data_IF_210065492330
#
_entry.id   IF_210065492330
#
_cell.length_a   1.000
_cell.length_b   1.000
_cell.length_c   1.000
_cell.angle_alpha   90.00
_cell.angle_beta   90.00
_cell.angle_gamma   90.00
#
_symmetry.space_group_name_H-M   'P 1'
#
loop_
_entity.id
_entity.type
_entity.pdbx_description
1 polymer ?
#
# COMPACT_ATOMS: atom_id res chain seq x y z
N UNK A 1 -4.25 4.07 -2.94
CA UNK A 1 -5.29 3.78 -2.21
C UNK A 1 -6.02 3.15 -2.51
N UNK A 2 -7.20 3.46 -3.74
CA UNK A 2 -8.13 3.20 -4.08
C UNK A 2 -8.01 1.46 -4.66
N UNK A 3 -6.99 1.42 -5.25
CA UNK A 3 -6.87 0.21 -5.70
C UNK A 3 -6.55 -0.84 -4.78
N UNK A 4 -5.94 -0.25 -3.47
CA UNK A 4 -5.58 -1.13 -2.44
C UNK A 4 -7.01 -1.70 -1.71
N UNK A 5 -7.70 -0.81 -1.51
CA UNK A 5 -8.45 -1.06 -0.59
C UNK A 5 -9.67 -1.95 -1.93
N UNK A 6 -9.48 -2.08 -3.43
CA UNK A 6 -10.34 -2.89 -3.89
C UNK A 6 -9.99 -4.59 -4.17
N UNK A 7 -8.22 -4.24 -3.66
CA UNK A 7 -7.53 -5.62 -3.90
C UNK A 7 -8.17 -6.78 -2.53
N UNK A 8 -7.96 -5.85 -1.37
CA UNK A 8 -7.90 -6.33 0.18
C UNK A 8 -9.36 -6.63 0.16
N UNK A 9 -10.59 -6.15 -0.80
CA UNK A 9 -11.75 -6.57 -0.59
C UNK A 9 -11.64 -7.94 -1.58
N UNK A 10 -11.30 -7.98 -2.43
CA UNK A 10 -11.27 -8.85 -3.24
C UNK A 10 -10.64 -10.20 -2.71
N UNK A 11 -9.72 -10.36 -2.20
CA UNK A 11 -8.94 -11.48 -1.64
C UNK A 11 -10.15 -11.99 -0.41
N UNK A 12 -10.10 -10.84 0.25
CA UNK A 12 -11.21 -11.39 1.57
C UNK A 12 -12.06 -11.68 1.23
N UNK A 13 -12.21 -11.25 0.33
CA UNK A 13 -14.60 -12.11 -0.28
C UNK A 13 -14.15 -13.23 -0.85
N UNK A 14 -12.75 -13.81 -1.35
CA UNK A 14 -12.52 -15.41 -2.05
C UNK A 14 -12.14 -16.13 -0.68
N UNK A 15 -11.46 -15.64 0.06
CA UNK A 15 -11.28 -16.60 1.64
C UNK A 15 -12.78 -16.25 2.06
N UNK A 16 -12.89 -15.58 2.46
CA UNK A 16 -15.05 -15.62 2.93
C UNK A 16 -15.42 -16.76 2.23
N UNK A 17 -15.61 -16.58 0.67
CA UNK A 17 -16.64 -17.68 -0.15
C UNK A 17 -16.06 -19.58 0.50
N UNK A 18 -14.64 -19.57 0.53
CA UNK A 18 -13.97 -20.75 1.22
C UNK A 18 -14.15 -20.63 2.17
N UNK A 19 -14.14 -19.73 2.90
CA UNK A 19 -13.96 -20.36 4.81
C UNK A 19 -15.73 -20.39 4.96
N UNK A 20 -16.73 -19.68 4.87
CA UNK A 20 -18.25 -19.82 5.37
C UNK A 20 -19.03 -20.43 3.83
N UNK A 21 -18.44 -20.82 3.27
CA UNK A 21 -19.68 -21.61 1.81
C UNK A 21 -20.58 -20.58 1.73
N UNK A 22 -20.66 -19.43 1.47
CA UNK A 22 -21.78 -18.17 0.91
C UNK A 22 -20.79 -17.06 0.17
N UNK A 23 -21.68 -16.50 -0.73
CA UNK A 23 -21.22 -15.73 -1.89
C UNK A 23 -21.67 -14.43 -1.22
N UNK A 24 -22.84 -14.15 -0.36
CA UNK A 24 -23.13 -12.99 0.65
C UNK A 24 -22.20 -12.72 1.65
N UNK A 25 -21.36 -11.29 2.02
CA UNK A 25 -21.31 -10.81 3.59
C UNK A 25 -21.98 -10.41 4.13
N UNK A 26 -23.30 -10.74 4.27
CA UNK A 26 -24.80 -10.74 5.18
C UNK A 26 -25.11 -10.51 6.29
N UNK A 27 -25.80 -10.72 6.78
CA UNK A 27 -26.19 -10.21 7.93
C UNK A 27 -25.65 -9.59 9.18
N UNK A 28 -24.84 -10.15 9.97
CA UNK A 28 -24.07 -9.72 11.10
C UNK A 28 -22.67 -9.59 11.09
N UNK A 29 -22.53 -9.72 9.95
CA UNK A 29 -21.23 -9.98 9.09
C UNK A 29 -21.07 -8.60 8.48
N UNK A 30 -21.56 -7.77 8.15
CA UNK A 30 -22.25 -7.17 7.31
C UNK A 30 -20.64 -6.02 7.06
N UNK A 31 -20.45 -5.98 8.01
CA UNK A 31 -19.54 -4.91 8.34
C UNK A 31 -18.13 -5.36 7.52
N UNK A 32 -17.71 -6.52 7.97
CA UNK A 32 -16.61 -7.29 7.45
C UNK A 32 -16.12 -6.65 5.99
N UNK A 33 -16.90 -6.30 5.14
CA UNK A 33 -16.62 -5.34 3.66
C UNK A 33 -16.26 -4.21 3.78
N UNK A 34 -16.62 -3.12 4.37
CA UNK A 34 -15.81 -2.39 4.88
C UNK A 34 -15.03 -2.16 5.44
N UNK A 35 -14.69 -3.37 6.99
CA UNK A 35 -13.42 -2.83 7.05
C UNK A 35 -12.50 -3.59 6.55
N UNK A 36 -12.56 -5.03 5.28
CA UNK A 36 -11.53 -4.65 4.49
C UNK A 36 -10.67 -3.58 3.80
N UNK A 37 -12.08 -2.94 3.28
CA UNK A 37 -11.65 -1.62 2.68
C UNK A 37 -11.14 -0.73 3.20
N UNK A 38 -11.43 -0.32 4.52
CA UNK A 38 -10.52 0.69 5.22
C UNK A 38 -9.14 -0.11 5.66
N UNK A 39 -9.32 -1.17 5.94
CA UNK A 39 -8.08 -1.96 6.50
C UNK A 39 -6.95 -2.03 5.09
N UNK A 40 -7.20 -2.40 3.57
CA UNK A 40 -6.91 -2.30 2.60
C UNK A 40 -5.86 -0.57 2.32
N UNK A 41 -6.37 0.40 2.51
CA UNK A 41 -6.00 1.74 2.41
C UNK A 41 -5.47 2.25 3.73
N UNK A 42 -5.73 1.74 4.92
CA UNK A 42 -4.92 2.25 6.47
C UNK A 42 -4.07 2.87 6.40
N UNK A 43 -2.57 1.64 5.69
CA UNK A 43 -1.48 2.14 5.65
C UNK A 43 -0.98 3.47 5.53
N UNK A 44 -1.69 4.00 4.15
CA UNK A 44 -1.56 4.75 3.40
C UNK A 44 -2.16 6.48 4.09
N UNK A 45 -2.93 6.23 5.40
CA UNK A 45 -3.48 7.69 5.89
C UNK A 45 -2.45 8.16 6.85
N UNK A 46 -1.33 8.01 6.83
CA UNK A 46 0.17 8.20 7.10
C UNK A 46 0.29 9.44 6.40
N UNK A 47 -0.09 9.18 4.85
CA UNK A 47 0.40 10.48 3.78
C UNK A 47 -0.31 11.17 3.59
N UNK A 48 -1.51 11.15 3.90
CA UNK A 48 -2.55 11.96 4.23
C UNK A 48 -2.64 12.78 5.37
N UNK A 49 -2.31 12.12 6.70
CA UNK A 49 -1.96 13.03 7.86
C UNK A 49 -0.75 13.88 7.26
N UNK A 50 0.39 13.65 6.88
CA UNK A 50 1.19 14.41 6.30
C UNK A 50 0.86 15.07 5.42
N UNK A 51 0.14 14.81 4.52
CA UNK A 51 -0.20 16.27 3.29
C UNK A 51 -1.30 17.10 4.23
N UNK A 52 -2.15 16.84 5.26
CA UNK A 52 -2.95 17.84 5.60
C UNK A 52 -2.08 17.88 6.52
N UNK A 53 -1.16 17.96 7.66
CA UNK A 53 0.14 18.63 8.38
C UNK A 53 0.65 19.58 7.69
N UNK A 54 1.23 19.46 6.50
CA UNK A 54 2.04 20.51 5.43
C UNK A 54 1.02 21.37 4.79
N UNK A 55 0.06 21.57 5.36
CA UNK A 55 -0.64 22.96 4.80
C UNK A 55 -0.98 22.31 2.81
N UNK A 56 -1.36 21.06 2.40
CA UNK A 56 -1.94 21.29 1.22
C UNK A 56 -0.61 21.68 0.14
N UNK A 57 0.45 20.82 -0.11
CA UNK A 57 1.09 20.86 -1.38
C UNK A 57 2.10 21.88 -1.71
N UNK A 58 2.07 23.04 -0.68
CA UNK A 58 3.39 24.16 -0.74
C UNK A 58 4.49 24.10 -0.89
N UNK A 59 5.18 23.12 -0.58
CA UNK A 59 6.19 22.58 -0.38
C UNK A 59 6.36 20.81 -0.49
N UNK A 60 6.74 20.16 -1.50
CA UNK A 60 6.52 19.07 -1.58
C UNK A 60 8.16 19.15 -2.05
N UNK A 61 8.56 18.68 -0.79
CA UNK A 61 10.27 18.64 -0.41
C UNK A 61 10.89 17.20 -1.36
N UNK A 62 11.39 17.25 -1.89
CA UNK A 62 12.75 16.20 -2.81
C UNK A 62 12.56 15.06 -1.78
N UNK A 63 12.79 15.15 -0.20
CA UNK A 63 13.06 14.52 0.22
C UNK A 63 12.03 12.89 1.20
N UNK A 64 10.54 13.66 0.76
CA UNK A 64 9.76 12.81 1.12
C UNK A 64 10.02 11.47 0.58
N UNK A 65 10.44 10.70 1.48
CA UNK A 65 10.09 9.06 1.55
C UNK A 65 9.28 8.35 2.38
N UNK A 66 8.08 8.18 1.33
CA UNK A 66 6.96 7.68 2.59
C UNK A 66 7.25 6.49 3.13
N UNK A 67 7.23 4.99 2.22
CA UNK A 67 7.80 4.10 2.95
C UNK A 67 8.64 3.88 3.46
N UNK A 68 9.56 4.60 3.83
CA UNK A 68 10.89 4.68 4.69
C UNK A 68 10.94 5.07 6.31
N UNK A 69 9.95 6.49 5.86
CA UNK A 69 9.41 7.36 7.31
C UNK A 69 8.34 6.64 8.06
N UNK A 70 7.53 6.02 7.48
CA UNK A 70 5.87 5.27 7.88
C UNK A 70 6.22 4.18 8.58
N UNK A 71 6.06 4.23 9.44
CA UNK A 71 5.85 2.91 10.26
C UNK A 71 4.81 1.70 9.51
N UNK A 72 3.91 2.78 9.18
CA UNK A 72 2.17 1.90 8.85
C UNK A 72 3.03 1.56 7.35
N UNK A 73 4.15 1.31 6.80
CA UNK A 73 4.45 0.44 5.34
C UNK A 73 5.41 -0.58 6.37
N UNK A 74 5.72 -0.44 7.51
CA UNK A 74 6.50 -2.01 8.00
C UNK A 74 5.75 -2.85 8.66
N UNK A 75 5.79 -4.18 7.80
CA UNK A 75 4.96 -5.34 7.93
C UNK A 75 5.42 -5.61 9.13
N UNK A 76 6.23 -5.56 10.07
CA UNK A 76 6.47 -6.19 11.47
C UNK A 76 5.16 -5.28 12.72
N UNK A 77 4.81 -4.48 11.63
CA UNK A 77 4.00 -3.41 12.95
C UNK A 77 2.74 -3.79 13.19
N UNK A 78 2.38 -4.90 12.16
CA UNK A 78 1.50 -5.32 11.96
C UNK A 78 1.67 -6.78 12.79
N UNK A 79 2.17 -7.24 13.32
CA UNK A 79 2.12 -8.56 14.10
C UNK A 79 1.46 -8.88 15.23
N UNK A 80 1.44 -7.47 15.83
CA UNK A 80 -0.13 -7.98 17.26
C UNK A 80 -1.18 -8.32 16.04
N UNK A 81 -2.00 -7.99 15.56
CA UNK A 81 -3.30 -8.61 14.64
C UNK A 81 -2.56 -9.75 14.09
N UNK A 82 -1.96 -10.73 14.04
CA UNK A 82 -1.71 -12.16 13.48
C UNK A 82 -2.04 -12.66 14.98
N UNK A 83 -0.98 -12.32 16.25
CA UNK A 83 -1.47 -12.99 17.44
C UNK A 83 -2.65 -12.99 17.71
N UNK A 84 -3.69 -11.83 17.71
CA UNK A 84 -4.68 -11.54 18.47
C UNK A 84 -5.60 -12.50 17.10
N UNK A 85 -5.81 -12.84 15.82
CA UNK A 85 -5.98 -13.73 15.35
C UNK A 85 -6.17 -15.31 15.30
N UNK A 86 -4.39 -15.40 15.58
CA UNK A 86 -4.16 -16.78 15.88
C UNK A 86 -5.00 -17.24 17.53
N UNK A 87 -5.41 -16.54 18.50
CA UNK A 87 -5.65 -16.57 19.89
C UNK A 87 -7.46 -16.68 19.38
N UNK A 88 -7.98 -15.42 18.50
CA UNK A 88 -9.35 -15.74 18.08
C UNK A 88 -9.70 -16.39 17.56
N UNK A 89 -8.64 -17.15 16.82
CA UNK A 89 -9.03 -18.75 16.11
C UNK A 89 -9.57 -19.65 16.83
N UNK A 90 -8.51 -19.79 18.10
CA UNK A 90 -8.50 -21.10 18.83
C UNK A 90 -9.50 -20.61 20.07
N UNK A 91 -10.13 -19.76 20.16
CA UNK A 91 -11.12 -19.41 21.19
C UNK A 91 -12.44 -19.41 20.52
N UNK A 92 -12.47 -19.18 19.28
CA UNK A 92 -13.74 -18.93 18.63
C UNK A 92 -14.17 -17.24 18.88
N UNK A 93 -13.48 -16.66 19.42
CA UNK A 93 -13.85 -15.76 19.53
C UNK A 93 -13.79 -14.35 18.33
N UNK A 94 -14.94 -14.41 17.20
CA UNK A 94 -14.75 -13.14 15.99
C UNK A 94 -13.58 -13.55 14.82
N UNK A 95 -13.22 -14.49 14.69
CA UNK A 95 -12.14 -14.76 14.04
C UNK A 95 -11.60 -14.28 12.77
N UNK A 96 -12.92 -13.86 12.34
CA UNK A 96 -13.21 -13.37 10.98
C UNK A 96 -12.51 -11.56 11.18
N UNK A 97 -13.36 -11.07 12.23
CA UNK A 97 -12.92 -9.60 12.54
C UNK A 97 -11.62 -9.50 12.92
N UNK A 98 -10.37 -10.09 13.21
CA UNK A 98 -9.09 -10.07 13.71
C UNK A 98 -8.33 -10.46 11.66
N UNK A 99 -8.87 -11.56 10.99
CA UNK A 99 -8.40 -11.98 9.66
C UNK A 99 -8.60 -10.54 8.95
N UNK A 100 -9.74 -10.00 8.82
CA UNK A 100 -9.95 -9.09 8.02
C UNK A 100 -8.75 -8.05 8.22
N UNK A 101 -8.04 -7.55 8.37
CA UNK A 101 -6.96 -6.26 8.72
C UNK A 101 -5.91 -6.72 8.50
N UNK A 102 -5.42 -8.56 8.55
CA UNK A 102 -4.40 -8.83 8.16
C UNK A 102 -4.41 -9.57 6.91
N UNK A 103 -5.37 -9.81 6.52
CA UNK A 103 -5.39 -10.17 4.66
C UNK A 103 -5.50 -8.88 4.13
N UNK A 104 -6.42 -7.97 4.20
CA UNK A 104 -6.48 -6.59 3.65
C UNK A 104 -4.92 -5.55 3.97
N UNK A 105 -4.11 -5.41 5.15
CA UNK A 105 -3.23 -4.56 4.97
C UNK A 105 -2.20 -5.28 4.45
N UNK A 106 -1.75 -7.03 4.77
CA UNK A 106 -0.72 -7.67 4.12
C UNK A 106 -0.85 -8.39 2.63
N UNK A 107 -2.03 -8.48 1.91
CA UNK A 107 -2.20 -8.99 1.43
C UNK A 107 -2.46 -8.00 -0.12
N UNK A 108 -3.72 -6.99 0.90
CA UNK A 108 -4.61 -5.87 -0.36
C UNK A 108 -3.54 -4.70 -0.79
N UNK A 109 -2.23 -4.48 0.58
CA UNK A 109 -1.78 -3.07 0.59
C UNK A 109 -0.39 -3.83 -0.04
N UNK A 110 0.36 -4.62 0.98
CA UNK A 110 1.86 -4.47 1.16
C UNK A 110 2.15 -5.02 0.00
N UNK A 111 2.16 -6.62 -0.42
CA UNK A 111 1.91 -6.90 -1.89
C UNK A 111 2.21 -6.16 -2.70
N UNK A 112 0.92 -5.54 -3.15
CA UNK A 112 0.76 -4.78 -4.29
C UNK A 112 1.92 -3.43 -4.54
N UNK A 113 2.13 -3.16 -2.93
CA UNK A 113 3.35 -2.27 -2.80
C UNK A 113 4.88 -2.90 -2.84
N UNK A 114 5.02 -3.94 -2.81
CA UNK A 114 5.93 -4.66 -3.03
C UNK A 114 6.35 -4.96 -4.44
N UNK A 115 5.08 -5.03 -5.28
CA UNK A 115 5.41 -5.23 -6.86
C UNK A 115 5.25 -3.96 -7.65
N UNK A 116 4.68 -2.55 -7.44
CA UNK A 116 4.11 -1.24 -8.39
C UNK A 116 4.84 0.01 -7.30
N UNK A 117 4.90 -0.10 -6.17
CA UNK A 117 5.44 1.37 -5.70
C UNK A 117 7.02 1.34 -5.92
N UNK A 118 7.32 2.93 -6.07
CA UNK A 118 8.48 3.46 -6.57
C UNK A 118 10.05 2.91 -5.69
N UNK A 119 9.71 2.52 -4.27
CA UNK A 119 10.49 2.19 -3.40
C UNK A 119 10.30 0.58 -2.85
N UNK A 120 8.43 0.57 -2.86
CA UNK A 120 8.87 -0.83 -2.34
C UNK A 120 8.69 -0.91 -1.05
N UNK A 121 8.37 -2.52 -0.48
CA UNK A 121 8.25 -2.43 1.03
C UNK A 121 9.15 -2.88 1.52
N UNK A 122 9.48 -2.83 3.04
CA UNK A 122 10.67 -3.05 3.76
C UNK A 122 9.99 -4.09 4.93
N UNK A 123 9.97 -5.75 4.66
CA UNK A 123 9.01 -7.02 5.07
C UNK A 123 10.01 -6.80 6.74
N UNK A 124 11.34 -6.96 6.48
CA UNK A 124 12.06 -7.05 7.73
C UNK A 124 12.75 -5.90 8.79
N UNK A 125 11.86 -4.65 8.50
CA UNK A 125 12.10 -3.80 8.96
C UNK A 125 11.13 -3.77 10.41
N UNK A 126 12.19 -3.88 11.79
CA UNK A 126 11.59 -3.92 13.26
C UNK A 126 11.52 -2.53 13.71
N UNK A 127 9.82 -1.81 13.70
CA UNK A 127 9.87 -0.85 14.02
C UNK A 127 10.57 0.11 14.88
N UNK A 128 10.67 -0.63 16.35
CA UNK A 128 11.11 -0.09 17.53
C UNK A 128 12.51 -0.40 17.14
N UNK A 129 13.56 -0.09 16.51
CA UNK A 129 14.75 -0.51 15.73
C UNK A 129 15.15 0.49 15.17
N UNK A 130 16.02 1.82 15.34
CA UNK A 130 16.34 2.85 14.66
C UNK A 130 17.12 2.13 13.51
N UNK A 131 18.07 1.17 13.54
CA UNK A 131 19.00 0.89 12.66
C UNK A 131 18.83 -0.40 12.14
N UNK A 132 17.91 -0.86 12.34
CA UNK A 132 17.60 -2.54 11.75
C UNK A 132 16.53 -2.12 10.05
N UNK A 133 17.45 -1.74 9.04
CA UNK A 133 16.64 -1.73 8.12
C UNK A 133 16.67 -3.00 7.18
N UNK A 134 15.74 -3.43 6.57
CA UNK A 134 15.79 -4.63 5.55
C UNK A 134 15.89 -3.95 4.20
N UNK A 135 16.20 -4.48 3.64
CA UNK A 135 16.33 -4.64 1.64
C UNK A 135 14.70 -4.19 1.48
N UNK A 136 14.13 -3.09 0.78
CA UNK A 136 13.27 -2.83 -0.31
C UNK A 136 13.24 -4.00 -0.85
N UNK A 137 12.20 -4.41 -1.12
CA UNK A 137 11.31 -5.49 -1.99
C UNK A 137 10.13 -4.86 -3.04
N UNK A 138 10.83 -4.35 -4.21
CA UNK A 138 10.46 -4.11 -5.36
C UNK A 138 10.83 -4.79 -6.55
N UNK A 139 9.63 -5.12 -7.04
CA UNK A 139 9.62 -6.25 -8.10
C UNK A 139 9.11 -5.50 -9.46
N UNK A 140 8.26 -4.26 -9.88
CA UNK A 140 8.05 -3.96 -10.65
C UNK A 140 8.04 -2.34 -11.11
N UNK A 141 8.83 -1.47 -10.55
CA UNK A 141 8.37 -0.07 -10.40
C UNK A 141 9.47 0.57 -11.60
N UNK A 142 9.85 -0.18 -12.72
CA UNK A 142 10.65 0.97 -13.50
C UNK A 142 10.29 2.10 -14.14
N UNK A 143 8.64 2.21 -14.49
CA UNK A 143 8.05 3.43 -14.44
C UNK A 143 7.53 4.04 -13.49
N UNK A 144 7.98 3.78 -12.02
CA UNK A 144 7.04 4.61 -10.81
C UNK A 144 8.41 4.83 -10.09
N UNK A 145 9.51 4.35 -10.36
CA UNK A 145 10.73 4.37 -9.72
C UNK A 145 11.01 5.69 -9.33
N UNK A 146 11.39 6.29 -8.01
CA UNK A 146 12.27 7.85 -8.19
C UNK A 146 10.81 8.83 -8.39
N UNK A 147 9.65 8.37 -8.45
CA UNK A 147 8.20 9.61 -8.84
C UNK A 147 7.66 9.45 -7.04
N UNK A 148 7.13 10.58 -6.80
CA UNK A 148 6.45 10.95 -5.95
C UNK A 148 4.56 11.52 -6.64
N UNK A 149 3.72 11.47 -5.90
CA UNK A 149 2.54 12.28 -5.77
C UNK A 149 1.47 11.84 -7.17
N UNK A 150 1.37 13.17 -8.20
CA UNK A 150 0.54 13.47 -9.76
C UNK A 150 1.67 13.00 -10.14
N UNK A 151 3.22 12.91 -10.27
CA UNK A 151 4.61 12.46 -11.06
C UNK A 151 4.02 10.88 -10.80
N UNK A 152 4.09 10.54 -9.98
CA UNK A 152 3.73 8.75 -9.42
C UNK A 152 2.56 8.44 -10.25
N UNK A 153 1.52 8.87 -10.07
CA UNK A 153 0.31 8.52 -10.43
C UNK A 153 -0.22 8.75 -11.91
N UNK A 154 0.53 9.40 -12.94
CA UNK A 154 0.49 9.37 -13.92
C UNK A 154 1.17 8.42 -14.56
N UNK A 155 2.04 7.90 -14.14
CA UNK A 155 3.11 7.04 -14.53
C UNK A 155 2.50 5.45 -14.26
N UNK A 156 1.95 5.60 -13.15
CA UNK A 156 1.33 4.16 -12.26
C UNK A 156 -0.14 4.03 -13.34
N UNK A 157 -0.44 5.06 -13.35
CA UNK A 157 -1.74 4.64 -14.50
C UNK A 157 -1.33 4.14 -16.23
N UNK A 158 -0.70 4.17 -16.13
CA UNK A 158 0.41 3.35 -17.71
C UNK A 158 0.73 1.89 -17.59
N UNK A 159 0.99 1.56 -16.01
CA UNK A 159 1.19 -0.10 -15.92
C UNK A 159 -0.32 -0.96 -16.04
N UNK A 160 0.69 -2.19 -16.41
CA UNK A 160 -0.70 -3.03 -15.96
C UNK A 160 -0.82 -3.44 -14.74
N UNK A 161 0.01 -3.10 -13.67
CA UNK A 161 -0.39 -3.20 -12.11
C UNK A 161 -1.82 -2.36 -12.15
N UNK A 162 -1.88 -0.86 -12.66
CA UNK A 162 -2.99 -0.01 -12.68
C UNK A 162 -4.51 -0.46 -13.13
N UNK A 163 -3.96 -1.16 -14.44
CA UNK A 163 -5.17 -1.79 -15.30
C UNK A 163 -6.36 -2.84 -14.37
N UNK A 164 -5.18 -4.05 -13.86
CA UNK A 164 -5.52 -4.63 -13.05
C UNK A 164 -6.29 -4.20 -11.89
N UNK A 165 -5.76 -3.00 -11.35
CA UNK A 165 -6.32 -2.18 -10.21
C UNK A 165 -7.78 -1.65 -10.30
N UNK A 166 -8.13 -1.44 -11.95
CA UNK A 166 -8.88 -0.89 -12.35
C UNK A 166 -10.43 -2.04 -12.84
N UNK A 167 -9.54 -3.07 -13.01
CA UNK A 167 -10.74 -4.24 -13.12
C UNK A 167 -11.10 -5.10 -11.65
N UNK A 168 -9.98 -5.01 -10.77
CA UNK A 168 -10.21 -5.26 -9.39
C UNK A 168 -11.33 -4.03 -8.65
N UNK A 169 -11.33 -2.71 -8.97
CA UNK A 169 -11.69 -1.97 -8.53
C UNK A 169 -14.03 -1.96 -9.03
N UNK A 170 -13.93 -2.21 -10.35
CA UNK A 170 -14.88 -2.85 -11.40
C UNK A 170 -15.74 -3.46 -10.80
N UNK A 171 -15.18 -4.70 -10.46
CA UNK A 171 -15.32 -6.36 -9.76
C UNK A 171 -15.52 -5.82 -8.00
N UNK A 172 -15.55 -5.49 -7.07
CA UNK A 172 -15.57 -4.75 -6.26
C UNK A 172 -17.05 -3.91 -6.16
N UNK A 173 -17.62 -3.08 -7.32
CA UNK A 173 -18.73 -2.55 -7.21
C UNK A 173 -19.71 -3.28 -7.77
N UNK A 174 -19.55 -4.41 -8.85
CA UNK A 174 -20.41 -5.48 -9.25
C UNK A 174 -20.70 -5.71 -7.99
N UNK A 175 -19.73 -6.69 -6.84
CA UNK A 175 -20.06 -7.55 -6.18
C UNK A 175 -20.73 -6.91 -5.07
N UNK A 176 -20.60 -5.74 -4.38
CA UNK A 176 -21.24 -4.91 -3.35
C UNK A 176 -22.41 -4.69 -4.12
N UNK A 177 -22.86 -4.07 -5.09
CA UNK A 177 -24.15 -3.75 -5.39
C UNK A 177 -24.73 -5.19 -5.53
N UNK A 178 -24.34 -6.37 -5.88
CA UNK A 178 -25.22 -7.52 -5.83
C UNK A 178 -25.45 -7.79 -4.59
N UNK A 179 -24.92 -7.77 -3.54
CA UNK A 179 -24.65 -7.76 -1.69
C UNK A 179 -26.49 -6.48 -1.53
N UNK A 180 -25.99 -5.46 -2.18
CA UNK A 180 -26.94 -4.91 -1.78
C UNK A 180 -28.04 -4.98 -2.27
N UNK A 181 -28.74 -5.40 -3.35
CA UNK A 181 -29.79 -5.95 -3.92
C UNK A 181 -30.11 -7.25 -3.20
N UNK A 182 -29.06 -8.57 -2.79
CA UNK A 182 -29.65 -9.65 -2.57
C UNK A 182 -30.18 -9.54 -1.09
N UNK A 183 -30.09 -8.33 0.00
CA UNK A 183 -29.85 -8.06 1.39
C UNK A 183 -31.41 -6.95 1.21
N UNK A 184 -32.57 -6.90 0.40
CA UNK A 184 -33.01 -5.53 0.35
C UNK A 184 -34.42 -6.46 1.75
N UNK A 185 -35.26 -5.75 2.00
CA UNK A 185 -35.20 -4.69 2.41
C UNK A 185 -34.15 -4.05 3.71
N UNK A 186 -33.03 -4.85 3.94
CA UNK A 186 -32.42 -4.66 5.18
C UNK A 186 -30.72 -4.07 4.24
N UNK A 187 -30.79 -3.10 3.49
CA UNK A 187 -29.84 -2.39 2.84
C UNK A 187 -28.96 -1.83 3.95
N UNK A 188 -27.68 -2.32 4.22
CA UNK A 188 -26.83 -1.52 5.25
C UNK A 188 -25.50 -0.33 4.85
N UNK A 189 -25.38 0.54 5.63
CA UNK A 189 -24.53 1.49 4.90
C UNK A 189 -23.11 0.82 5.24
N UNK A 190 -22.79 -0.61 5.29
CA UNK A 190 -21.31 -1.52 5.51
C UNK A 190 -21.17 -1.91 4.67
N UNK A 191 -22.64 -1.20 3.01
CA UNK A 191 -22.14 -1.98 1.72
C UNK A 191 -22.35 -0.40 0.91
N UNK A 192 -23.12 0.74 1.27
CA UNK A 192 -23.09 1.72 0.60
C UNK A 192 -22.03 2.25 1.03
N UNK A 193 -21.47 2.82 2.14
CA UNK A 193 -20.68 4.05 2.35
C UNK A 193 -19.08 2.96 1.26
N UNK A 194 -18.91 1.73 1.12
CA UNK A 194 -18.19 1.26 0.40
C UNK A 194 -18.32 1.97 -1.05
N UNK A 195 -19.83 1.20 -1.67
CA UNK A 195 -19.86 1.83 -2.81
C UNK A 195 -19.73 2.91 -3.11
N UNK A 196 -19.94 3.95 -2.57
CA UNK A 196 -19.74 5.16 -3.04
C UNK A 196 -18.21 5.83 -3.38
N UNK A 197 -17.95 5.72 -2.05
CA UNK A 197 -16.05 5.53 -2.39
C UNK A 197 -15.91 5.13 -3.44
N UNK A 198 -16.15 3.68 -3.84
CA UNK A 198 -15.28 3.34 -4.94
C UNK A 198 -16.11 3.95 -6.17
N UNK A 199 -17.37 4.27 -6.61
CA UNK A 199 -17.88 4.81 -7.70
C UNK A 199 -17.11 6.16 -7.70
N UNK A 200 -17.07 6.67 -6.52
CA UNK A 200 -16.10 8.26 -6.31
C UNK A 200 -15.17 8.04 -7.35
N UNK A 201 -13.76 6.96 -6.34
CA UNK A 201 -12.51 6.40 -6.86
C UNK A 201 -13.09 6.18 -8.41
N UNK A 202 -13.43 5.63 -9.54
CA UNK A 202 -13.39 5.22 -10.60
C UNK A 202 -13.77 6.65 -10.87
N UNK A 203 -14.42 7.29 -10.82
CA UNK A 203 -15.00 8.58 -11.50
C UNK A 203 -13.41 9.30 -11.63
N UNK A 204 -12.66 9.21 -10.59
CA UNK A 204 -11.57 10.27 -10.37
C UNK A 204 -10.55 9.42 -11.66
N UNK A 205 -10.46 8.54 -11.31
CA UNK A 205 -9.33 7.60 -11.77
C UNK A 205 -9.47 7.68 -13.80
N UNK A 206 -10.59 7.30 -13.94
CA UNK A 206 -11.10 7.78 -15.74
C UNK A 206 -10.45 9.34 -15.93
N UNK A 207 -10.32 10.05 -15.13
CA UNK A 207 -10.17 11.45 -15.59
C UNK A 207 -8.46 11.20 -15.69
N UNK A 208 -8.09 11.96 -16.78
CA UNK A 208 -6.54 12.05 -17.66
C UNK A 208 -5.56 12.64 -16.18
N UNK A 209 -4.83 12.33 -16.41
CA UNK A 209 -3.74 13.51 -15.39
C UNK A 209 -3.28 14.36 -16.41
N UNK A 210 -2.70 15.99 -15.26
CA UNK A 210 -2.72 16.81 -16.07
C UNK A 210 -1.63 16.62 -16.35
N UNK A 211 -0.92 16.88 -18.09
CA UNK A 211 -0.15 16.76 -19.07
C UNK A 211 1.39 17.48 -18.48
N UNK A 212 1.69 18.20 -17.41
CA UNK A 212 2.89 18.18 -16.59
C UNK A 212 3.29 17.09 -16.21
N UNK A 213 2.32 16.40 -15.92
CA UNK A 213 2.87 15.19 -14.34
C UNK A 213 3.53 13.87 -15.83
N UNK A 214 3.39 14.28 -16.63
CA UNK A 214 4.03 12.80 -17.72
C UNK A 214 5.51 13.73 -17.95
N UNK A 215 5.59 15.02 -17.65
CA UNK A 215 7.65 15.00 -17.92
C UNK A 215 8.54 14.56 -16.63
N UNK A 216 9.83 15.10 -16.79
CA UNK A 216 10.32 14.84 -15.56
C UNK A 216 9.90 16.06 -14.49
N UNK A 217 9.80 15.83 -13.38
CA UNK A 217 9.65 17.08 -12.69
C UNK A 217 11.09 17.92 -12.67
N UNK A 218 10.78 19.43 -12.69
CA UNK A 218 11.54 20.41 -12.72
C UNK A 218 12.69 20.06 -11.65
N UNK A 219 12.67 19.73 -10.48
CA UNK A 219 13.02 19.01 -9.30
C UNK A 219 13.88 17.77 -9.49
N UNK A 220 14.26 17.27 -10.44
CA UNK A 220 14.30 16.02 -10.73
C UNK A 220 14.19 14.81 -10.05
N UNK A 221 14.08 13.92 -10.35
CA UNK A 221 13.33 12.25 -9.54
C UNK A 221 13.55 12.82 -7.95
N UNK A 222 12.81 12.25 -7.17
CA UNK A 222 12.42 12.86 -6.05
C UNK A 222 13.61 11.81 -4.85
N UNK A 223 13.87 11.82 -3.43
CA UNK A 223 14.45 11.16 -2.88
C UNK A 223 14.91 9.52 -2.84
N UNK A 224 15.37 9.19 -3.73
CA UNK A 224 15.85 8.12 -3.39
C UNK A 224 16.87 7.09 -2.65
N UNK A 225 16.09 6.21 -1.42
CA UNK A 225 16.16 5.59 -0.75
C UNK A 225 17.75 5.14 -1.14
N UNK A 226 17.93 4.45 -2.14
CA UNK A 226 19.07 3.68 -2.39
C UNK A 226 20.50 4.43 -2.21
N UNK A 227 20.38 6.10 -2.37
CA UNK A 227 21.70 6.59 -1.82
C UNK A 227 21.13 7.49 -0.44
N UNK A 228 20.54 7.07 0.27
CA UNK A 228 20.40 7.97 1.56
C UNK A 228 21.43 7.03 3.10
N UNK A 229 22.34 7.90 3.34
CA UNK A 229 23.45 7.37 4.30
C UNK A 229 22.44 6.22 5.68
N UNK A 230 21.72 7.28 5.87
CA UNK A 230 20.74 6.44 6.96
C UNK A 230 20.20 5.17 6.74
N UNK A 231 19.49 4.75 5.13
CA UNK A 231 19.25 3.61 5.00
C UNK A 231 20.13 2.82 5.06
N UNK A 232 21.52 2.99 4.23
CA UNK A 232 23.00 2.06 3.63
C UNK A 232 23.28 1.60 5.18
N UNK A 233 23.32 2.59 6.01
CA UNK A 233 23.92 2.23 7.54
C UNK A 233 23.27 1.35 8.14
N UNK A 234 21.61 1.59 7.82
CA UNK A 234 21.05 0.57 8.92
C UNK A 234 20.65 -0.51 8.22
N UNK A 235 21.56 -0.86 7.03
CA UNK A 235 21.47 -2.35 6.75
C UNK A 235 22.36 -3.44 6.96
N UNK A 236 21.94 -4.60 7.70
CA UNK A 236 23.14 -5.47 8.05
C UNK A 236 24.24 -5.65 7.04
N UNK A 237 25.25 -5.92 7.04
CA UNK A 237 26.57 -6.03 6.85
C UNK A 237 26.74 -6.74 5.33
N UNK A 238 25.98 -7.97 5.78
CA UNK A 238 25.79 -8.76 4.13
C UNK A 238 25.01 -7.78 3.26
N UNK A 239 23.75 -7.43 3.49
CA UNK A 239 22.72 -6.77 2.92
C UNK A 239 23.71 -5.45 2.58
N UNK A 240 24.12 -4.37 3.38
CA UNK A 240 25.00 -3.44 2.69
C UNK A 240 25.69 -3.33 1.26
N UNK A 241 26.70 -4.71 2.00
CA UNK A 241 27.69 -5.14 0.57
C UNK A 241 26.98 -5.25 -0.45
N UNK A 242 25.46 -6.15 -0.25
CA UNK A 242 24.72 -6.60 -1.51
C UNK A 242 24.46 -5.27 -2.30
N UNK A 243 23.98 -3.95 -1.57
CA UNK A 243 22.92 -2.38 -2.02
C UNK A 243 24.31 -2.26 -2.43
N UNK A 244 25.53 -1.91 -2.10
CA UNK A 244 26.77 -1.50 -2.55
C UNK A 244 26.82 -1.79 -4.01
N UNK A 245 27.01 -3.50 -3.90
CA UNK A 245 27.41 -3.84 -5.21
C UNK A 245 26.37 -3.42 -6.16
N UNK A 246 25.11 -3.74 -6.08
CA UNK A 246 24.26 -3.48 -7.11
C UNK A 246 24.16 -2.09 -7.44
N UNK A 247 24.17 -0.92 -6.27
CA UNK A 247 23.80 0.52 -7.02
C UNK A 247 25.23 1.24 -6.90
N UNK A 248 26.25 0.67 -6.86
CA UNK A 248 27.65 1.00 -7.08
C UNK A 248 27.57 2.55 -8.07
N UNK A 249 26.88 2.22 -9.63
CA UNK A 249 26.82 3.25 -10.22
C UNK A 249 26.59 4.26 -9.97
N UNK A 250 25.17 4.36 -9.27
CA UNK A 250 24.68 5.42 -8.67
C UNK A 250 24.82 6.01 -7.87
N UNK A 251 25.45 5.41 -6.70
CA UNK A 251 26.28 5.73 -5.72
C UNK A 251 27.75 6.74 -5.99
N UNK A 252 27.92 6.16 -7.12
CA UNK A 252 29.70 7.10 -7.63
C UNK A 252 29.17 8.25 -7.97
N UNK A 253 27.78 8.37 -9.23
CA UNK A 253 27.12 9.16 -9.34
C UNK A 253 26.58 10.72 -8.58
N UNK A 254 25.94 10.01 -7.27
CA UNK A 254 25.69 11.00 -6.40
C UNK A 254 26.65 11.44 -5.40
N UNK A 255 28.08 10.79 -5.38
CA UNK A 255 29.24 11.30 -4.84
C UNK A 255 29.22 10.57 -2.99
N UNK A 256 28.12 9.33 -3.46
CA UNK A 256 27.75 8.74 -1.54
C UNK A 256 28.33 7.68 -1.75
N UNK A 257 29.20 7.24 -2.56
CA UNK A 257 30.05 5.40 -2.77
C UNK A 257 31.04 5.62 -1.14
N UNK A 258 31.60 6.45 -1.47
CA UNK A 258 32.92 6.38 -0.15
C UNK A 258 32.59 6.83 1.26
N UNK A 259 31.19 7.21 1.14
CA UNK A 259 30.38 7.48 2.75
C UNK A 259 29.62 5.65 3.26
N UNK A 260 29.38 5.24 2.23
CA UNK A 260 28.49 4.01 2.58
C UNK A 260 30.28 2.98 2.43
N UNK A 261 31.10 3.15 2.26
CA UNK A 261 32.14 2.25 2.60
C UNK A 261 32.61 2.53 3.31
N UNK A 262 32.72 3.58 4.07
CA UNK A 262 33.79 3.82 5.39
C UNK A 262 32.90 3.58 6.71
N UNK A 263 31.48 3.19 6.17
CA UNK A 263 30.44 3.16 7.95
C UNK A 263 30.38 1.46 8.29
#
# INVERSE_FOLDING_TARGET
>A
MEHHGAYAFLIYYIIWIIWKGNFIIGGEYRYLVLLSIIFGIFPDFDGLYYFIKNKLMKKFNKEVQHHFYSWTHWPLSYLPLVILFIISLITGFHPEFFLTPIVSIYLGHFIFDSISSGDGIMWGKIPWKKQQYAPYINLWSDRTDGYHDGYWAARYRKTIMAKIGTVALIMSIIIISYFIIAEIPEISWFYVVPMVFFVIAFLIGIKRPPKRFFKEPPEGRYADYRVKPEYINGLSTKNKKRHITKFRFLLEEKGVLDEAISN
#
